data_IF_160311435094
#
_entry.id   IF_160311435094
#
_cell.length_a   1.000
_cell.length_b   1.000
_cell.length_c   1.000
_cell.angle_alpha   90.00
_cell.angle_beta   90.00
_cell.angle_gamma   90.00
#
_symmetry.space_group_name_H-M   'P 1'
#
loop_
_entity.id
_entity.type
_entity.pdbx_description
1 polymer ?
#
# COMPACT_ATOMS: atom_id res chain seq x y z
N UNK A 1 13.27 2.02 -3.53
CA UNK A 1 13.69 2.18 -4.43
C UNK A 1 13.11 3.63 -4.67
N UNK A 2 13.35 4.85 -5.26
CA UNK A 2 12.70 5.72 -5.55
C UNK A 2 13.01 6.58 -6.69
N UNK A 3 11.47 6.72 -7.05
CA UNK A 3 11.07 6.56 -8.58
C UNK A 3 10.55 8.13 -9.34
N UNK A 4 11.00 8.39 -10.39
CA UNK A 4 10.18 9.72 -11.17
C UNK A 4 8.58 8.70 -11.81
N UNK A 5 7.43 8.46 -11.56
CA UNK A 5 6.47 7.84 -12.31
C UNK A 5 6.71 8.31 -13.68
N UNK A 6 6.76 9.39 -14.03
CA UNK A 6 6.75 10.48 -15.70
C UNK A 6 7.65 10.24 -16.35
N UNK A 7 8.63 9.84 -15.99
CA UNK A 7 10.25 9.59 -16.90
C UNK A 7 10.17 7.97 -16.71
N UNK A 8 9.69 7.59 -16.04
CA UNK A 8 9.81 5.80 -15.60
C UNK A 8 11.40 5.35 -15.36
N UNK A 9 12.11 6.37 -14.19
CA UNK A 9 13.22 6.29 -14.09
C UNK A 9 13.56 6.21 -12.30
N UNK A 10 14.45 4.99 -11.91
CA UNK A 10 15.02 5.16 -10.99
C UNK A 10 15.85 5.90 -10.20
N UNK A 11 15.69 6.99 -9.58
CA UNK A 11 16.84 8.06 -9.29
C UNK A 11 17.78 7.91 -7.69
N UNK A 12 16.85 6.60 -6.98
CA UNK A 12 17.91 6.51 -6.11
C UNK A 12 17.35 4.66 -5.73
N UNK A 13 17.97 3.91 -5.38
CA UNK A 13 17.75 2.67 -4.95
C UNK A 13 18.37 1.82 -3.86
N UNK A 14 18.80 0.70 -2.74
CA UNK A 14 18.92 0.43 -2.23
C UNK A 14 18.97 -0.79 -1.83
N UNK A 15 19.70 -2.08 -1.82
CA UNK A 15 19.65 -3.43 -1.41
C UNK A 15 19.46 -3.20 -0.04
N UNK A 16 18.64 -3.94 0.54
CA UNK A 16 18.78 -4.54 2.31
C UNK A 16 18.10 -5.74 2.33
N UNK A 17 18.18 -6.25 3.72
CA UNK A 17 17.88 -7.44 4.28
C UNK A 17 16.48 -7.57 4.35
N UNK A 18 16.26 -6.88 5.28
CA UNK A 18 14.82 -6.04 5.50
C UNK A 18 14.41 -4.65 4.98
N UNK A 19 13.73 -4.49 4.93
CA UNK A 19 13.08 -3.23 4.22
C UNK A 19 12.24 -2.31 5.87
N UNK A 20 13.39 -1.25 6.37
CA UNK A 20 13.05 -0.53 7.48
C UNK A 20 12.50 1.26 6.89
N UNK A 21 12.25 1.84 7.91
CA UNK A 21 11.46 3.09 7.78
C UNK A 21 13.16 3.97 7.46
N UNK A 22 14.03 3.62 8.03
CA UNK A 22 14.88 4.22 8.09
C UNK A 22 15.94 4.00 6.90
N UNK A 23 15.54 3.60 6.18
CA UNK A 23 16.24 3.23 4.63
C UNK A 23 15.33 3.99 4.07
N UNK A 24 14.16 4.46 4.41
CA UNK A 24 13.89 5.84 2.96
C UNK A 24 13.65 6.88 3.38
N UNK A 25 13.97 6.91 4.94
CA UNK A 25 14.53 8.38 5.44
C UNK A 25 15.66 8.79 5.20
N UNK A 26 16.60 7.79 4.80
CA UNK A 26 18.00 7.60 4.05
C UNK A 26 17.87 8.26 2.82
N UNK A 27 17.44 7.43 2.06
CA UNK A 27 17.29 7.59 1.01
C UNK A 27 16.65 8.99 0.27
N UNK A 28 15.59 9.39 0.96
CA UNK A 28 14.88 10.91 1.15
C UNK A 28 16.25 12.01 0.99
N UNK A 29 16.59 11.32 2.37
CA UNK A 29 17.97 12.94 2.75
C UNK A 29 19.05 12.67 1.50
N UNK A 30 19.29 11.58 0.89
CA UNK A 30 20.64 11.92 0.01
C UNK A 30 20.28 12.66 -1.20
N UNK A 31 18.55 11.89 -1.67
CA UNK A 31 18.09 12.96 -2.43
C UNK A 31 17.85 14.43 -2.78
N UNK A 32 17.38 15.25 -0.96
CA UNK A 32 17.32 16.06 -0.71
C UNK A 32 18.70 17.05 -1.14
N UNK A 33 19.73 16.31 -0.88
CA UNK A 33 21.28 16.56 -0.38
C UNK A 33 21.85 16.92 -2.26
N UNK A 34 21.02 16.24 -2.70
CA UNK A 34 21.68 16.24 -4.29
C UNK A 34 20.55 17.47 -5.08
N UNK A 35 19.77 17.66 -4.15
CA UNK A 35 19.20 19.13 -5.00
C UNK A 35 17.41 18.85 -5.46
N UNK A 36 17.09 17.45 -4.90
CA UNK A 36 15.94 16.84 -5.69
C UNK A 36 14.75 17.57 -4.28
N UNK A 37 13.65 18.26 -5.02
CA UNK A 37 12.63 18.36 -4.14
C UNK A 37 11.23 17.52 -3.99
N UNK A 38 10.94 17.09 -3.60
CA UNK A 38 10.37 16.26 -3.51
C UNK A 38 8.66 17.28 -3.19
N UNK A 39 7.27 17.06 -4.60
CA UNK A 39 6.25 17.70 -4.45
C UNK A 39 5.45 16.85 -3.80
N UNK A 40 5.26 15.34 -4.54
CA UNK A 40 4.28 14.52 -3.55
C UNK A 40 5.19 13.30 -3.77
N UNK A 41 4.50 12.25 -2.75
CA UNK A 41 4.87 10.48 -2.97
C UNK A 41 3.76 9.65 -3.30
N UNK A 42 3.85 8.63 -3.97
CA UNK A 42 2.95 7.54 -3.98
C UNK A 42 3.54 6.48 -3.41
N UNK A 43 2.86 5.75 -2.06
CA UNK A 43 3.74 5.19 -2.00
C UNK A 43 2.42 3.41 -1.60
N UNK A 44 2.94 1.89 -0.88
CA UNK A 44 2.23 0.94 -1.56
C UNK A 44 1.09 1.03 0.13
N UNK A 45 0.90 2.15 1.04
CA UNK A 45 0.19 1.77 2.27
C UNK A 45 0.58 1.10 3.39
N UNK A 46 2.45 0.62 3.16
CA UNK A 46 3.08 0.33 4.47
C UNK A 46 3.29 1.42 5.34
N UNK A 47 3.12 0.32 6.73
CA UNK A 47 2.88 1.96 8.39
C UNK A 47 3.99 2.26 8.38
N UNK A 48 4.14 3.47 8.41
CA UNK A 48 5.08 4.03 8.66
C UNK A 48 5.52 5.18 7.30
N UNK A 49 5.42 5.06 6.41
CA UNK A 49 5.80 5.40 4.57
C UNK A 49 5.06 6.89 4.75
N UNK A 50 3.70 7.02 4.95
CA UNK A 50 3.13 8.57 5.44
C UNK A 50 3.62 9.13 6.43
N UNK A 51 4.44 9.14 7.28
CA UNK A 51 5.22 9.44 8.27
C UNK A 51 6.81 9.79 7.41
N UNK A 52 7.70 9.17 6.68
CA UNK A 52 8.40 9.41 6.17
C UNK A 52 7.83 10.82 5.29
N UNK A 53 7.02 10.81 4.45
CA UNK A 53 6.67 12.14 3.78
C UNK A 53 5.42 13.09 4.56
N UNK A 54 5.29 12.94 5.63
CA UNK A 54 4.30 13.80 6.30
C UNK A 54 4.16 15.31 6.20
N UNK A 55 5.41 16.08 5.33
CA UNK A 55 5.17 17.72 4.98
C UNK A 55 5.09 17.80 3.47
N UNK A 56 4.68 16.35 2.77
CA UNK A 56 4.24 16.79 1.58
C UNK A 56 2.98 16.00 1.13
N UNK A 57 1.99 16.20 0.11
CA UNK A 57 1.01 15.69 -0.35
C UNK A 57 1.48 13.78 -0.23
N UNK A 58 0.55 12.85 0.43
CA UNK A 58 1.13 11.74 0.00
C UNK A 58 -0.23 10.79 -0.68
N UNK A 59 -0.35 10.15 -1.53
CA UNK A 59 -1.14 9.39 -2.31
C UNK A 59 -0.59 7.66 -1.37
N UNK A 60 -1.67 6.95 -1.60
CA UNK A 60 -1.69 5.72 -1.02
C UNK A 60 -1.78 5.02 -2.48
N UNK A 61 -1.24 4.08 -3.13
CA UNK A 61 -1.15 3.69 -3.98
C UNK A 61 -3.00 2.41 -4.15
N UNK A 62 -3.97 2.41 -5.21
CA UNK A 62 -5.18 2.24 -4.75
C UNK A 62 -4.87 0.68 -5.03
N UNK A 63 -3.89 0.13 -6.06
CA UNK A 63 -3.60 -1.40 -6.38
C UNK A 63 -3.32 -1.91 -5.04
N UNK A 64 -1.99 -1.51 -4.22
CA UNK A 64 -1.35 -2.10 -3.48
C UNK A 64 -2.90 -2.04 -1.87
N UNK A 65 -3.78 -1.09 -2.20
CA UNK A 65 -4.80 -0.98 -1.38
C UNK A 65 -5.79 -2.16 -1.55
N UNK A 66 -5.74 -2.45 -2.66
CA UNK A 66 -7.48 -3.44 -3.13
C UNK A 66 -6.41 -4.62 -2.65
N UNK A 67 -5.09 -4.95 -3.19
CA UNK A 67 -4.28 -6.07 -2.82
C UNK A 67 -4.45 -6.63 -1.31
N UNK A 68 -4.38 -5.59 -0.41
CA UNK A 68 -4.26 -5.94 0.91
C UNK A 68 -5.76 -6.25 1.53
N UNK A 69 -6.68 -5.48 0.78
CA UNK A 69 -7.98 -6.28 1.60
C UNK A 69 -8.06 -7.34 0.76
N UNK A 70 -7.51 -7.23 -0.67
CA UNK A 70 -8.00 -9.24 -0.99
C UNK A 70 -6.98 -9.49 -0.32
N UNK A 71 -6.10 -9.91 0.39
CA UNK A 71 -5.55 -10.94 1.05
C UNK A 71 -5.91 -10.76 2.24
N UNK A 72 -7.47 -10.07 2.91
CA UNK A 72 -7.91 -10.21 4.10
C UNK A 72 -9.00 -11.02 3.62
N UNK A 73 -9.74 -10.50 2.90
CA UNK A 73 -11.06 -11.13 2.26
C UNK A 73 -11.47 -11.95 1.25
N UNK A 74 -10.35 -12.68 0.32
CA UNK A 74 -9.77 -13.57 -0.66
C UNK A 74 -10.65 -12.60 -1.60
N UNK A 75 -10.70 -13.81 -2.81
CA UNK A 75 -11.47 -13.01 -4.05
C UNK A 75 -12.64 -13.60 -3.86
N UNK A 76 -13.21 -14.51 -3.28
CA UNK A 76 -14.45 -15.37 -3.13
C UNK A 76 -14.92 -15.40 -1.57
N UNK A 77 -15.21 -13.86 -0.63
CA UNK A 77 -15.59 -13.94 0.46
C UNK A 77 -17.10 -14.42 0.92
N UNK A 78 -16.66 -15.45 1.88
CA UNK A 78 -17.61 -16.64 2.50
C UNK A 78 -18.98 -15.45 2.90
N UNK A 79 -18.75 -14.45 4.09
CA UNK A 79 -19.79 -13.66 4.29
C UNK A 79 -20.23 -12.82 3.72
N UNK A 80 -21.42 -12.46 4.02
CA UNK A 80 -21.60 -11.28 3.56
C UNK A 80 -21.28 -9.87 3.29
N UNK A 81 -20.96 -9.61 4.98
CA UNK A 81 -20.53 -8.47 4.92
C UNK A 81 -19.06 -8.36 4.37
N UNK A 82 -18.16 -9.44 3.88
CA UNK A 82 -16.89 -9.24 3.15
C UNK A 82 -17.35 -9.37 2.17
N UNK A 83 -18.52 -9.66 1.69
CA UNK A 83 -18.52 -9.78 0.01
C UNK A 83 -19.23 -8.39 -0.08
N UNK A 84 -19.74 -7.82 0.38
CA UNK A 84 -19.96 -6.18 0.35
C UNK A 84 -18.95 -5.21 0.30
N UNK A 85 -18.08 -5.05 1.41
CA UNK A 85 -16.50 -4.61 1.68
C UNK A 85 -15.81 -4.66 0.80
N UNK A 86 -15.77 -5.80 -0.17
CA UNK A 86 -14.88 -6.19 -1.49
C UNK A 86 -15.89 -5.42 -2.68
N UNK A 87 -16.94 -5.37 -2.62
CA UNK A 87 -17.51 -4.76 -3.64
C UNK A 87 -17.31 -3.12 -3.33
N UNK A 88 -17.42 -2.66 -2.54
CA UNK A 88 -16.70 -1.00 -2.53
C UNK A 88 -15.64 -1.02 -2.49
N UNK A 89 -14.78 -2.13 -1.92
CA UNK A 89 -13.43 -1.75 -2.65
C UNK A 89 -12.79 -1.91 -3.86
N UNK A 90 -13.92 -2.61 -4.78
CA UNK A 90 -13.81 -2.16 -6.18
C UNK A 90 -14.08 -0.73 -6.98
N UNK A 91 -15.09 -0.40 -6.28
CA UNK A 91 -14.91 1.17 -6.55
C UNK A 91 -13.98 2.07 -6.40
N UNK A 92 -13.05 1.70 -5.75
CA UNK A 92 -12.32 2.80 -4.84
C UNK A 92 -11.83 3.35 -6.34
N UNK A 93 -11.01 2.67 -7.57
CA UNK A 93 -10.47 3.59 -8.69
C UNK A 93 -10.99 4.85 -9.39
N UNK A 94 -12.69 4.42 -9.31
CA UNK A 94 -13.69 5.00 -10.09
C UNK A 94 -14.59 6.36 -8.91
N UNK A 95 -14.48 6.02 -8.02
CA UNK A 95 -14.75 6.93 -6.43
C UNK A 95 -14.28 8.49 -6.75
N UNK A 96 -15.04 8.88 -5.72
CA UNK A 96 -14.24 10.26 -5.17
C UNK A 96 -14.16 10.36 -3.73
N UNK A 97 -13.28 10.73 -2.98
CA UNK A 97 -13.57 10.70 -1.82
C UNK A 97 -15.09 10.68 -0.85
N UNK A 98 -15.73 11.86 -1.39
CA UNK A 98 -16.71 11.57 -0.67
C UNK A 98 -17.99 10.57 -0.77
N UNK A 99 -17.94 10.07 -2.37
CA UNK A 99 -18.34 8.81 -2.01
C UNK A 99 -18.09 7.71 -1.40
N UNK A 100 -16.80 7.32 -1.59
CA UNK A 100 -16.10 6.25 -0.78
C UNK A 100 -16.43 6.35 0.74
N UNK A 101 -16.03 7.42 1.42
CA UNK A 101 -16.17 7.46 2.68
C UNK A 101 -17.90 7.51 2.75
N UNK A 102 -18.98 8.04 2.53
CA UNK A 102 -20.16 7.18 2.47
C UNK A 102 -20.31 5.81 2.55
N UNK A 103 -19.68 5.57 1.42
CA UNK A 103 -20.05 3.83 1.34
C UNK A 103 -19.64 3.39 2.27
N UNK A 104 -18.15 3.40 2.48
CA UNK A 104 -17.59 2.76 4.10
C UNK A 104 -18.41 3.03 5.03
N UNK A 105 -19.05 4.10 5.53
CA UNK A 105 -20.08 4.78 6.55
C UNK A 105 -20.53 4.21 6.63
N UNK A 106 -21.90 4.12 5.89
CA UNK A 106 -23.08 3.21 5.51
C UNK A 106 -22.61 1.31 5.73
N UNK A 107 -21.52 1.05 4.97
CA UNK A 107 -20.81 -0.02 5.50
C UNK A 107 -20.71 -1.00 7.09
N UNK A 108 -19.90 0.62 7.91
CA UNK A 108 -19.53 0.39 8.99
C UNK A 108 -21.41 0.18 9.93
N UNK A 109 -22.28 0.74 9.39
CA UNK A 109 -23.16 1.05 10.66
C UNK A 109 -24.00 -0.26 10.48
N UNK A 110 -23.95 -0.77 9.03
CA UNK A 110 -24.22 -2.09 8.81
C UNK A 110 -23.76 -3.16 9.39
N UNK A 111 -22.62 -3.20 9.68
CA UNK A 111 -21.84 -4.32 10.29
C UNK A 111 -21.01 -4.28 11.60
N UNK A 112 -21.48 -2.79 12.29
CA UNK A 112 -20.46 -2.58 13.39
C UNK A 112 -20.55 -3.73 14.58
N UNK A 113 -21.96 -4.81 14.55
CA UNK A 113 -21.76 -5.46 15.08
C UNK A 113 -21.18 -6.75 15.17
N UNK A 114 -21.13 -6.80 13.70
CA UNK A 114 -20.50 -8.24 13.15
C UNK A 114 -18.96 -7.78 13.33
N UNK A 115 -18.36 -6.81 12.91
CA UNK A 115 -16.93 -6.55 13.15
C UNK A 115 -16.04 -6.43 14.67
N UNK A 116 -17.11 -5.86 15.59
CA UNK A 116 -17.10 -5.73 16.92
C UNK A 116 -17.13 -7.17 17.59
N UNK A 117 -17.72 -8.47 17.07
CA UNK A 117 -18.36 -9.52 17.79
C UNK A 117 -16.36 -10.06 18.15
N UNK A 118 -16.87 -10.51 19.62
CA UNK A 118 -15.79 -11.13 20.43
C UNK A 118 -15.74 -12.59 20.52
N UNK A 119 -14.81 -13.74 20.20
CA UNK A 119 -15.03 -15.21 20.54
C UNK A 119 -14.17 -15.34 21.89
N UNK A 120 -14.61 -15.49 23.22
CA UNK A 120 -13.81 -15.80 24.38
C UNK A 120 -13.38 -17.31 24.32
N UNK A 121 -11.89 -17.38 25.35
CA UNK A 121 -11.76 -18.44 24.53
C UNK A 121 -11.87 -19.26 25.96
N UNK A 122 -12.55 -20.79 26.21
CA UNK A 122 -13.29 -21.38 27.46
C UNK A 122 -12.05 -21.91 28.22
N UNK A 123 -12.54 -21.09 29.41
CA UNK A 123 -11.23 -21.60 30.68
C UNK A 123 -10.31 -20.31 30.92
N UNK A 124 -10.39 -19.56 30.11
CA UNK A 124 -9.08 -18.19 29.97
C UNK A 124 -9.55 -17.22 29.87
N UNK A 125 -9.18 -16.05 30.19
CA UNK A 125 -9.06 -14.60 30.05
C UNK A 125 -9.31 -13.76 28.85
N UNK A 126 -8.66 -14.96 27.72
CA UNK A 126 -7.82 -14.40 26.35
C UNK A 126 -9.35 -14.35 25.48
N UNK A 127 -9.72 -13.11 24.69
CA UNK A 127 -10.49 -13.29 23.85
C UNK A 127 -9.91 -12.70 22.19
N UNK A 128 -10.69 -13.11 21.62
CA UNK A 128 -10.18 -12.51 19.85
C UNK A 128 -11.08 -12.13 19.18
N UNK A 129 -11.08 -10.80 18.41
CA UNK A 129 -12.26 -10.75 17.15
C UNK A 129 -12.85 -11.96 16.30
N UNK A 130 -13.97 -12.42 16.20
CA UNK A 130 -14.44 -13.26 15.95
C UNK A 130 -14.48 -13.44 13.91
N UNK A 131 -14.62 -12.01 13.86
CA UNK A 131 -14.19 -11.90 12.35
C UNK A 131 -13.51 -11.01 11.82
N UNK A 132 -11.64 -11.73 12.53
CA UNK A 132 -10.95 -10.86 12.63
C UNK A 132 -10.51 -10.12 10.60
N UNK A 133 -10.65 -10.83 10.42
CA UNK A 133 -10.42 -10.77 8.61
C UNK A 133 -10.93 -9.65 8.30
N UNK A 134 -12.30 -9.68 8.14
CA UNK A 134 -13.42 -8.61 8.02
C UNK A 134 -12.53 -7.15 8.29
N UNK A 135 -12.70 -7.73 9.95
CA UNK A 135 -12.26 -6.35 10.64
C UNK A 135 -10.77 -6.07 9.77
N UNK A 136 -10.21 -6.30 10.10
CA UNK A 136 -8.99 -6.09 9.34
C UNK A 136 -8.79 -5.38 7.73
N UNK A 137 -9.84 -5.77 6.77
CA UNK A 137 -10.14 -5.48 5.88
C UNK A 137 -10.91 -3.71 5.79
N UNK A 138 -11.61 -3.70 6.57
CA UNK A 138 -12.36 -2.58 7.03
C UNK A 138 -11.42 -1.46 7.58
N UNK A 139 -10.93 -1.88 8.79
CA UNK A 139 -9.91 -1.18 9.62
C UNK A 139 -8.72 -0.85 8.39
N UNK A 140 -7.84 -1.59 7.58
CA UNK A 140 -7.16 -1.03 6.56
C UNK A 140 -7.66 0.03 5.46
N UNK A 141 -8.68 0.59 5.28
CA UNK A 141 -9.67 1.19 4.19
C UNK A 141 -9.96 2.31 5.17
N UNK A 142 -10.17 1.90 6.10
CA UNK A 142 -10.46 3.30 7.14
C UNK A 142 -9.47 4.51 7.46
N UNK A 143 -8.31 3.92 7.68
CA UNK A 143 -6.75 3.86 8.22
C UNK A 143 -6.08 4.89 7.03
N UNK A 144 -6.34 4.34 6.25
CA UNK A 144 -5.54 4.70 4.46
C UNK A 144 -6.77 5.76 4.14
N UNK A 145 -7.81 6.05 4.39
CA UNK A 145 -9.06 6.90 3.48
C UNK A 145 -8.16 8.00 3.30
N UNK A 146 -8.05 8.83 3.92
CA UNK A 146 -7.25 10.51 3.92
C UNK A 146 -6.33 10.40 2.68
N UNK A 147 -5.26 9.06 2.69
CA UNK A 147 -4.31 9.23 1.90
C UNK A 147 -5.09 8.49 0.21
N UNK A 148 -5.68 7.83 -0.19
CA UNK A 148 -6.45 7.18 -1.25
C UNK A 148 -6.78 8.56 -2.28
N UNK A 149 -7.05 9.66 -1.99
CA UNK A 149 -7.72 10.18 -2.87
C UNK A 149 -6.67 11.86 -2.73
N UNK A 150 -5.88 11.83 -2.49
CA UNK A 150 -4.73 12.75 -2.34
C UNK A 150 -4.29 13.24 -3.86
N UNK A 151 -4.61 12.56 -5.29
CA UNK A 151 -4.39 13.28 -6.35
C UNK A 151 -5.47 13.66 -6.97
N UNK A 152 -6.77 13.39 -6.18
CA UNK A 152 -7.96 14.66 -6.79
C UNK A 152 -7.43 15.96 -5.43
N UNK A 153 -6.93 16.11 -4.71
CA UNK A 153 -7.12 16.95 -4.20
C UNK A 153 -5.62 18.10 -4.34
N UNK A 154 -4.52 17.63 -5.26
CA UNK A 154 -3.90 17.90 -5.85
C UNK A 154 -3.61 17.53 -7.23
N UNK A 155 -4.35 18.31 -8.48
CA UNK A 155 -4.60 18.31 -9.48
C UNK A 155 -3.62 18.74 -10.42
N UNK A 156 -2.90 19.84 -9.88
CA UNK A 156 -1.59 20.71 -10.54
C UNK A 156 -0.28 19.41 -10.39
N UNK A 157 -0.07 18.72 -9.65
CA UNK A 157 0.70 17.58 -9.17
C UNK A 157 0.96 16.81 -10.16
N UNK A 158 -0.31 16.17 -10.40
CA UNK A 158 -0.46 15.05 -11.28
C UNK A 158 0.21 13.59 -11.23
N UNK A 159 -0.55 13.44 -9.50
CA UNK A 159 -0.32 12.34 -8.99
C UNK A 159 -0.42 11.31 -9.45
N UNK A 160 0.20 10.81 -9.98
CA UNK A 160 -0.68 9.11 -10.11
C UNK A 160 -1.15 8.47 -9.23
N UNK A 161 -2.49 7.89 -9.25
CA UNK A 161 -2.88 6.97 -7.90
C UNK A 161 -2.62 5.42 -7.69
N UNK A 162 -1.30 5.00 -8.34
CA UNK A 162 -0.82 3.64 -8.70
C UNK A 162 0.35 3.92 -8.92
N UNK A 163 1.26 2.70 -8.25
CA UNK A 163 2.35 2.73 -8.57
C UNK A 163 3.18 1.49 -9.89
N UNK A 164 2.02 1.28 -10.95
CA UNK A 164 2.21 0.20 -11.64
C UNK A 164 3.06 0.17 -12.61
N UNK A 165 4.48 1.42 -12.81
CA UNK A 165 5.17 2.17 -13.57
C UNK A 165 6.83 1.08 -12.59
N UNK A 166 6.68 0.98 -11.64
CA UNK A 166 7.66 0.75 -10.59
C UNK A 166 6.98 -0.77 -10.25
N UNK A 167 6.00 -1.47 -10.38
CA UNK A 167 5.37 -2.93 -9.99
C UNK A 167 6.39 -3.38 -11.50
N UNK A 168 6.02 -2.51 -12.70
CA UNK A 168 6.72 -3.42 -13.95
C UNK A 168 7.96 -3.42 -14.08
N UNK A 169 8.80 -2.25 -13.79
CA UNK A 169 10.01 -2.30 -14.09
C UNK A 169 10.77 -3.43 -12.73
N UNK A 170 10.26 -3.89 -11.32
CA UNK A 170 10.39 -4.60 -10.63
C UNK A 170 10.15 -6.63 -11.10
N UNK A 171 8.97 -6.52 -12.36
CA UNK A 171 9.19 -7.55 -12.83
C UNK A 171 9.99 -8.22 -13.99
N UNK A 172 10.43 -7.65 -14.68
CA UNK A 172 11.61 -7.57 -15.41
C UNK A 172 12.65 -8.00 -14.64
N UNK A 173 13.38 -7.45 -13.49
CA UNK A 173 14.50 -7.70 -12.69
C UNK A 173 14.12 -8.71 -11.96
N UNK A 174 12.42 -9.50 -11.77
CA UNK A 174 12.50 -10.82 -11.10
C UNK A 174 13.05 -11.91 -12.16
N UNK A 175 12.30 -11.71 -13.09
CA UNK A 175 12.10 -12.75 -14.55
C UNK A 175 14.09 -13.21 -14.68
N UNK A 176 14.44 -11.76 -14.56
CA UNK A 176 15.88 -11.91 -14.99
C UNK A 176 16.36 -12.46 -13.91
N UNK A 177 16.27 -12.33 -12.45
CA UNK A 177 16.82 -13.06 -11.83
C UNK A 177 16.38 -14.68 -11.40
N UNK A 178 15.08 -14.91 -11.99
CA UNK A 178 13.79 -16.10 -11.65
C UNK A 178 15.02 -17.36 -12.78
N UNK A 179 15.36 -16.79 -13.85
CA UNK A 179 16.38 -17.67 -15.36
C UNK A 179 17.93 -17.60 -14.19
N UNK A 180 18.15 -16.96 -13.08
CA UNK A 180 19.86 -17.38 -12.90
C UNK A 180 19.56 -18.14 -10.73
N UNK A 181 18.45 -19.53 -11.19
CA UNK A 181 18.28 -19.57 -9.92
C UNK A 181 19.11 -20.59 -9.45
N UNK A 182 20.03 -20.23 -8.46
CA UNK A 182 21.43 -20.86 -7.65
C UNK A 182 22.83 -20.00 -7.69
N UNK A 183 22.47 -18.83 -8.40
CA UNK A 183 23.11 -17.60 -8.08
C UNK A 183 23.35 -17.41 -6.42
N UNK A 184 24.59 -17.32 -5.88
CA UNK A 184 25.03 -16.88 -4.77
C UNK A 184 24.64 -15.00 -4.48
N UNK A 185 24.21 -14.81 -3.41
CA UNK A 185 23.46 -13.53 -3.02
C UNK A 185 24.91 -11.99 -3.81
N UNK A 186 26.32 -12.72 -3.60
CA UNK A 186 27.25 -11.42 -3.66
C UNK A 186 26.93 -11.70 -5.44
N UNK A 187 26.55 -12.43 -6.14
CA UNK A 187 26.73 -12.12 -7.60
C UNK A 187 25.91 -11.75 -8.31
N UNK A 188 24.30 -11.31 -7.08
CA UNK A 188 23.39 -10.77 -7.84
C UNK A 188 23.65 -8.83 -7.50
N UNK A 189 24.00 -8.91 -6.51
CA UNK A 189 24.94 -7.07 -6.81
C UNK A 189 26.00 -6.69 -8.21
N UNK A 190 26.25 -7.95 -8.20
CA UNK A 190 26.90 -7.31 -9.95
C UNK A 190 26.01 -7.07 -11.31
N UNK A 191 25.13 -7.94 -11.14
CA UNK A 191 23.95 -7.72 -12.27
C UNK A 191 23.56 -6.35 -12.24
N UNK A 192 23.62 -5.27 -11.07
CA UNK A 192 23.28 -4.29 -10.92
C UNK A 192 24.25 -2.86 -11.21
N UNK A 193 25.32 -2.63 -11.95
CA UNK A 193 26.29 -2.11 -12.07
C UNK A 193 26.11 -1.81 -13.34
N UNK A 194 25.09 -0.99 -13.59
CA UNK A 194 24.89 0.13 -15.07
C UNK A 194 26.29 1.42 -14.51
N UNK A 195 27.22 0.87 -15.48
CA UNK A 195 28.00 1.89 -15.89
C UNK A 195 27.20 3.44 -15.94
#
# INVERSE_FOLDING_TARGET
VFRIPAEKENIWWQEVERELMAHYHYGRKILEDRGWTFLAAVVDGRRGLTTVFKDIPVQICHFHQMKTVTKYLTKRPETLAGQELRAIMLQLPQSNEKAFTKLLADWKKDWCGFITEKTHVTGTKHWYYTHKKVRGAYMSLERNLPYLFTYLKYPELNIPNTTNSLDGSFSHLKAKLGVHRGMRRISYGSLFRIN
#
